data_IF_382018285016
#
_entry.id   IF_382018285016
#
_cell.length_a   1.000
_cell.length_b   1.000
_cell.length_c   1.000
_cell.angle_alpha   90.00
_cell.angle_beta   90.00
_cell.angle_gamma   90.00
#
_symmetry.space_group_name_H-M   'P 1'
#
loop_
_entity.id
_entity.type
_entity.pdbx_description
1 polymer ?
#
# COMPACT_ATOMS: atom_id res chain seq x y z
N UNK A 1 4.64 -14.29 18.47
CA UNK A 1 3.45 -14.33 18.60
C UNK A 1 2.79 -15.11 17.55
N UNK A 2 2.47 -16.14 18.16
CA UNK A 2 1.50 -16.81 16.98
C UNK A 2 0.20 -16.63 16.94
N UNK A 3 -1.00 -16.97 15.68
CA UNK A 3 -1.96 -16.30 15.68
C UNK A 3 -3.01 -16.56 16.49
N UNK A 4 -2.78 -17.56 17.35
CA UNK A 4 -3.78 -18.61 18.58
C UNK A 4 -3.57 -17.62 20.02
N UNK A 5 -2.77 -16.10 20.00
CA UNK A 5 -2.26 -15.68 21.27
C UNK A 5 -3.21 -14.59 20.92
N UNK A 6 -4.15 -14.18 19.84
CA UNK A 6 -5.17 -13.38 19.69
C UNK A 6 -6.35 -13.37 21.03
N UNK A 7 -6.92 -12.27 21.55
CA UNK A 7 -7.95 -12.47 22.67
C UNK A 7 -7.89 -11.50 23.71
N UNK A 8 -8.74 -11.58 24.60
CA UNK A 8 -8.78 -10.48 25.96
C UNK A 8 -7.63 -10.98 26.64
N UNK A 9 -6.58 -10.30 26.91
CA UNK A 9 -5.75 -10.48 28.36
C UNK A 9 -6.30 -9.80 29.59
N UNK A 10 -5.89 -9.84 30.61
CA UNK A 10 -5.94 -9.42 31.83
C UNK A 10 -4.91 -9.21 32.50
N UNK A 11 -4.61 -7.60 32.67
CA UNK A 11 -3.64 -7.56 33.62
C UNK A 11 -4.12 -7.46 35.05
N UNK A 12 -3.69 -7.86 36.28
CA UNK A 12 -3.71 -7.79 37.54
C UNK A 12 -2.89 -7.20 38.03
N UNK A 13 -3.04 -6.28 39.18
CA UNK A 13 -2.13 -6.17 40.11
C UNK A 13 -1.96 -6.83 41.79
N UNK A 14 -1.23 -7.18 42.14
CA UNK A 14 -1.81 -7.60 43.84
C UNK A 14 -1.14 -6.39 44.48
N UNK A 15 -2.21 -5.52 44.93
CA UNK A 15 -1.93 -4.39 46.05
C UNK A 15 -2.74 -4.87 46.65
N UNK A 16 -2.64 -4.91 48.38
CA UNK A 16 -3.38 -5.13 49.21
C UNK A 16 -4.34 -4.60 49.26
N UNK A 17 -4.79 -3.12 49.00
CA UNK A 17 -5.69 -2.24 49.12
C UNK A 17 -7.13 -1.82 47.69
N UNK A 18 -6.07 -2.15 46.56
CA UNK A 18 -7.03 -1.72 45.28
C UNK A 18 -6.25 -2.69 43.93
N UNK A 19 -7.50 -3.84 43.87
CA UNK A 19 -7.26 -5.07 42.80
C UNK A 19 -7.58 -4.05 40.95
N UNK A 20 -6.70 -3.04 40.61
CA UNK A 20 -6.26 -2.71 39.23
C UNK A 20 -6.91 -3.87 38.33
N UNK A 21 -7.77 -3.98 37.61
CA UNK A 21 -7.97 -4.92 36.56
C UNK A 21 -8.03 -4.31 35.15
N UNK A 22 -7.53 -4.31 34.13
CA UNK A 22 -7.25 -3.86 33.32
C UNK A 22 -7.39 -4.97 32.27
N UNK A 23 -7.93 -4.89 30.94
CA UNK A 23 -8.26 -5.78 30.21
C UNK A 23 -7.69 -5.37 29.03
N UNK A 24 -6.98 -5.89 27.97
CA UNK A 24 -6.49 -5.47 26.57
C UNK A 24 -7.08 -6.33 25.31
N UNK A 25 -7.44 -6.07 24.51
CA UNK A 25 -7.85 -7.05 23.73
C UNK A 25 -6.44 -7.12 22.17
N UNK A 26 -5.78 -7.83 22.01
CA UNK A 26 -4.64 -8.56 21.57
C UNK A 26 -4.91 -9.30 20.12
N UNK A 27 -4.71 -8.51 19.01
CA UNK A 27 -5.05 -8.94 17.83
C UNK A 27 -3.58 -9.47 17.06
N UNK A 28 -3.36 -10.56 16.42
CA UNK A 28 -1.78 -11.19 16.00
C UNK A 28 -2.62 -11.23 14.14
N UNK A 29 -1.63 -9.81 13.76
CA UNK A 29 -1.86 -10.27 12.56
C UNK A 29 -0.92 -10.10 11.58
N UNK A 30 -0.70 -11.35 10.56
CA UNK A 30 -0.04 -11.36 9.57
C UNK A 30 0.95 -10.17 9.06
N UNK A 31 2.55 -10.18 8.66
CA UNK A 31 2.29 -9.29 7.70
C UNK A 31 2.28 -8.67 6.46
N UNK A 32 1.83 -8.21 5.71
CA UNK A 32 1.58 -7.81 4.26
C UNK A 32 2.81 -8.46 3.45
N UNK A 33 1.99 -8.65 2.37
CA UNK A 33 2.63 -9.02 1.25
C UNK A 33 2.91 -7.87 0.27
N UNK A 34 4.32 -7.72 -0.60
CA UNK A 34 4.19 -6.39 -1.42
C UNK A 34 3.04 -6.69 -2.45
N UNK A 35 2.68 -5.61 -2.44
CA UNK A 35 1.40 -5.04 -3.62
C UNK A 35 2.60 -5.69 -5.26
N UNK A 36 1.96 -5.55 -5.93
CA UNK A 36 1.79 -5.77 -7.65
C UNK A 36 1.15 -4.15 -8.13
N UNK A 37 2.58 -3.66 -8.75
CA UNK A 37 2.35 -2.25 -9.77
C UNK A 37 2.47 -2.74 -11.09
N UNK A 38 1.22 -3.25 -11.51
CA UNK A 38 1.49 -3.79 -13.14
C UNK A 38 1.66 -2.20 -14.12
N UNK A 39 2.09 -2.22 -15.29
CA UNK A 39 1.59 -1.22 -16.19
C UNK A 39 1.27 -1.61 -17.11
N UNK A 40 -0.03 -1.41 -17.55
CA UNK A 40 -0.68 -2.52 -18.49
C UNK A 40 -0.60 -1.28 -19.94
N UNK A 41 0.22 -0.51 -20.24
CA UNK A 41 0.11 0.06 -21.34
C UNK A 41 0.69 1.54 -21.31
N UNK A 42 1.54 1.80 -22.13
CA UNK A 42 2.63 3.29 -21.73
C UNK A 42 1.94 4.09 -23.22
N UNK A 43 2.00 5.14 -23.43
CA UNK A 43 1.82 6.16 -24.75
C UNK A 43 2.33 7.53 -24.26
N UNK A 44 3.16 7.85 -25.46
CA UNK A 44 4.43 8.86 -26.15
C UNK A 44 4.49 9.51 -26.81
N UNK A 45 3.66 11.05 -27.08
CA UNK A 45 3.73 11.88 -28.35
C UNK A 45 3.97 13.03 -27.66
N UNK A 46 5.16 13.69 -28.40
CA UNK A 46 6.33 14.55 -28.19
C UNK A 46 6.59 14.54 -26.66
N UNK A 47 6.18 15.46 -25.71
CA UNK A 47 6.37 15.76 -24.75
C UNK A 47 5.07 15.17 -23.91
N UNK A 48 4.21 15.08 -24.15
CA UNK A 48 2.99 13.72 -23.65
C UNK A 48 3.44 12.67 -23.13
N UNK A 49 3.59 12.42 -22.21
CA UNK A 49 3.34 10.68 -21.62
C UNK A 49 2.41 10.18 -20.77
N UNK A 50 1.41 9.19 -21.65
CA UNK A 50 0.50 8.99 -20.52
C UNK A 50 0.41 6.98 -20.24
N UNK A 51 0.75 6.65 -18.98
CA UNK A 51 0.91 5.57 -18.62
C UNK A 51 -0.44 5.28 -17.66
N UNK A 52 -1.01 3.64 -18.22
CA UNK A 52 -2.21 3.04 -17.46
C UNK A 52 -1.35 2.34 -16.49
N UNK A 53 -2.25 2.21 -15.43
CA UNK A 53 -1.08 0.99 -14.74
C UNK A 53 -2.46 0.15 -13.29
N UNK A 54 -1.73 -0.97 -13.23
CA UNK A 54 -2.80 -1.43 -11.93
C UNK A 54 -1.72 -1.52 -11.28
N UNK A 55 -2.23 -1.37 -9.32
CA UNK A 55 -2.00 -1.95 -8.30
C UNK A 55 -2.52 -3.03 -7.91
N UNK A 56 -2.36 -4.05 -7.43
CA UNK A 56 -3.02 -5.05 -6.30
C UNK A 56 -2.45 -5.51 -5.76
N UNK A 57 -3.06 -5.66 -4.52
CA UNK A 57 -3.05 -6.55 -2.96
C UNK A 57 -4.04 -6.73 -2.38
N UNK A 58 -3.97 -8.26 -1.93
CA UNK A 58 -4.86 -8.88 -0.75
C UNK A 58 -6.37 -8.55 -1.34
N UNK A 59 -6.49 -9.05 -2.71
CA UNK A 59 -8.03 -8.86 -3.15
C UNK A 59 -8.83 -7.70 -3.43
N UNK A 60 -7.47 -6.50 -3.01
CA UNK A 60 -7.91 -4.81 -3.62
C UNK A 60 -7.25 -4.62 -4.60
N UNK A 61 -7.85 -3.66 -5.50
CA UNK A 61 -7.09 -3.16 -6.56
C UNK A 61 -7.75 -1.73 -7.01
N UNK A 62 -6.31 -0.76 -7.44
CA UNK A 62 -6.72 0.13 -7.94
C UNK A 62 -6.32 0.83 -9.54
N UNK A 63 -6.91 1.07 -10.24
CA UNK A 63 -7.03 1.55 -11.97
C UNK A 63 -6.50 2.53 -12.01
N UNK A 64 -5.57 2.94 -12.17
CA UNK A 64 -5.50 4.74 -12.31
C UNK A 64 -4.49 5.05 -13.71
N UNK A 65 -4.52 6.26 -13.78
CA UNK A 65 -3.66 7.00 -15.41
C UNK A 65 -2.69 7.68 -14.71
N UNK A 66 -1.54 8.14 -15.30
CA UNK A 66 -0.48 8.96 -15.21
C UNK A 66 -0.24 9.88 -16.32
N UNK A 67 -0.95 10.97 -16.26
CA UNK A 67 -0.60 12.06 -17.14
C UNK A 67 0.19 13.35 -16.46
N UNK A 68 0.19 14.31 -17.36
CA UNK A 68 0.65 15.62 -17.05
C UNK A 68 1.54 15.76 -15.54
N UNK A 69 2.56 14.50 -15.50
CA UNK A 69 3.47 14.85 -14.17
C UNK A 69 2.69 14.03 -12.94
N UNK A 70 1.87 13.52 -13.14
CA UNK A 70 0.70 12.88 -12.17
C UNK A 70 -0.07 12.30 -12.20
N UNK A 71 -0.83 11.73 -11.13
CA UNK A 71 -2.41 11.08 -11.21
C UNK A 71 -2.94 11.28 -9.88
N UNK A 72 -4.70 11.33 -9.78
CA UNK A 72 -5.15 11.22 -8.71
C UNK A 72 -4.85 10.18 -7.55
N UNK A 73 -4.89 11.09 -6.48
CA UNK A 73 -4.11 10.07 -5.04
C UNK A 73 -5.64 8.94 -5.05
N UNK A 74 -5.41 7.80 -4.79
CA UNK A 74 -6.61 6.49 -4.76
C UNK A 74 -6.09 6.14 -3.25
N UNK A 75 -7.20 5.59 -2.80
CA UNK A 75 -7.15 4.91 -1.53
C UNK A 75 -8.01 3.64 -1.59
N UNK A 76 -7.95 2.88 -0.98
CA UNK A 76 -8.92 1.72 -1.01
C UNK A 76 -8.64 0.41 0.32
N UNK A 77 -9.67 0.58 1.10
CA UNK A 77 -9.90 -0.11 2.57
C UNK A 77 -10.56 -1.41 2.68
N UNK A 78 -10.18 -2.54 2.93
CA UNK A 78 -10.90 -3.52 3.11
C UNK A 78 -11.28 -3.52 4.56
N UNK A 79 -12.61 -4.46 4.78
CA UNK A 79 -13.30 -4.52 5.93
C UNK A 79 -11.94 -4.98 7.10
N UNK A 80 -11.24 -5.77 7.08
CA UNK A 80 -10.10 -6.46 7.92
C UNK A 80 -8.80 -5.18 8.14
N UNK A 81 -9.20 -4.03 7.49
CA UNK A 81 -8.22 -3.17 7.92
C UNK A 81 -6.53 -2.92 6.77
N UNK A 82 -6.74 -4.15 5.78
CA UNK A 82 -5.99 -3.58 4.75
C UNK A 82 -6.43 -2.59 3.64
N UNK A 83 -5.23 -1.54 3.32
CA UNK A 83 -5.16 -0.70 2.90
C UNK A 83 -4.31 -0.60 1.86
N UNK A 84 -4.75 -0.35 0.36
CA UNK A 84 -4.03 -0.12 -0.75
C UNK A 84 -4.19 1.59 -0.97
N UNK A 85 -2.87 2.12 -1.14
CA UNK A 85 -2.71 3.66 -1.17
C UNK A 85 -1.63 3.28 -2.53
N UNK A 86 -2.35 4.45 -3.57
CA UNK A 86 -1.29 4.46 -4.76
C UNK A 86 -1.26 6.18 -4.87
N UNK A 87 0.16 6.95 -5.17
CA UNK A 87 0.46 8.03 -5.47
C UNK A 87 1.55 7.94 -6.79
N UNK A 88 1.39 9.51 -7.53
CA UNK A 88 2.61 9.40 -8.62
C UNK A 88 2.75 10.43 -8.04
N UNK A 89 4.14 10.89 -8.40
CA UNK A 89 5.19 11.73 -8.26
C UNK A 89 5.53 11.98 -10.18
N UNK A 90 6.70 13.13 -10.12
CA UNK A 90 6.88 13.19 -11.38
C UNK A 90 8.19 11.85 -11.80
N UNK A 91 8.80 11.63 -11.27
CA UNK A 91 9.53 9.96 -11.26
C UNK A 91 9.12 8.96 -10.92
N UNK A 92 8.21 8.51 -9.76
CA UNK A 92 8.04 7.24 -9.57
C UNK A 92 6.32 7.32 -9.16
N UNK A 93 5.79 6.09 -9.28
CA UNK A 93 4.62 5.76 -9.21
C UNK A 93 4.77 4.70 -8.11
N UNK A 94 4.30 4.36 -7.07
CA UNK A 94 4.35 4.04 -5.72
C UNK A 94 2.95 3.52 -5.49
N UNK A 95 3.12 2.31 -5.44
CA UNK A 95 1.82 1.83 -5.04
C UNK A 95 1.98 0.83 -3.37
N UNK A 96 1.52 1.30 -1.98
CA UNK A 96 1.45 0.67 -1.02
C UNK A 96 0.33 0.17 -0.21
N UNK A 97 0.73 -1.24 0.08
CA UNK A 97 -0.19 -2.35 0.91
C UNK A 97 0.26 -2.22 1.98
N UNK A 98 -0.65 -1.95 2.86
CA UNK A 98 -0.56 -1.82 4.73
C UNK A 98 -1.26 -2.46 5.67
N UNK A 99 -1.21 -2.85 6.29
CA UNK A 99 -2.62 -3.06 7.81
C UNK A 99 -2.32 -2.62 8.98
N UNK A 100 -2.32 -2.67 10.03
CA UNK A 100 -2.31 -2.32 11.24
C UNK A 100 -0.88 -2.18 11.84
N UNK A 101 -0.45 -3.57 11.37
CA UNK A 101 1.31 -3.95 11.76
C UNK A 101 2.10 -3.85 10.96
N UNK A 102 2.11 -3.60 9.58
CA UNK A 102 3.20 -3.70 8.60
C UNK A 102 2.69 -3.05 7.31
N UNK A 103 3.77 -2.72 6.31
CA UNK A 103 3.73 -1.73 4.75
C UNK A 103 4.88 -2.80 3.89
N UNK A 104 4.15 -2.57 2.82
CA UNK A 104 5.11 -3.01 1.74
C UNK A 104 4.85 -2.08 0.49
N UNK A 105 5.81 -1.90 -0.42
CA UNK A 105 5.79 -0.83 -1.33
C UNK A 105 5.92 -1.56 -2.78
N UNK A 106 5.29 -1.43 -3.99
CA UNK A 106 6.21 -1.71 -5.40
C UNK A 106 6.15 -0.41 -6.03
N UNK A 107 7.22 0.18 -6.81
CA UNK A 107 7.24 0.97 -7.18
C UNK A 107 7.19 0.91 -8.90
N UNK A 108 7.50 2.21 -9.71
CA UNK A 108 8.08 2.04 -11.07
C UNK A 108 8.57 3.61 -11.50
N UNK A 109 10.08 3.77 -11.88
CA UNK A 109 10.28 4.62 -12.67
C UNK A 109 9.74 5.27 -13.43
N UNK A 110 8.98 6.60 -13.81
CA UNK A 110 8.16 6.92 -14.79
C UNK A 110 9.30 7.77 -15.91
N UNK A 111 10.43 7.73 -15.66
CA UNK A 111 11.40 8.46 -16.10
C UNK A 111 11.77 6.86 -17.30
N UNK A 112 11.69 5.90 -16.70
CA UNK A 112 11.86 5.11 -17.51
C UNK A 112 10.78 4.34 -18.78
N UNK A 113 9.78 4.57 -18.09
CA UNK A 113 8.75 4.42 -18.66
C UNK A 113 7.97 4.95 -19.73
N UNK A 114 8.47 6.91 -19.43
CA UNK A 114 8.09 8.10 -20.36
C UNK A 114 9.57 8.31 -21.17
N UNK A 115 10.70 7.35 -21.41
CA UNK A 115 11.73 7.50 -22.20
C UNK A 115 11.40 7.55 -23.81
N UNK A 116 11.47 8.55 -24.37
CA UNK A 116 11.63 8.09 -26.46
C UNK A 116 12.63 7.27 -26.73
N UNK A 117 12.24 6.35 -26.66
CA UNK A 117 13.56 5.26 -27.36
C UNK A 117 13.63 5.64 -29.16
N UNK A 118 13.36 6.85 -29.17
CA UNK A 118 13.65 7.48 -30.85
C UNK A 118 14.17 8.80 -31.04
N UNK A 119 14.67 9.16 -30.47
CA UNK A 119 15.83 10.04 -31.18
C UNK A 119 17.52 9.85 -31.40
N UNK A 120 17.75 8.88 -31.72
CA UNK A 120 19.46 9.16 -32.22
C UNK A 120 19.67 10.37 -33.41
N UNK A 121 20.60 11.18 -32.99
CA UNK A 121 20.55 12.30 -33.93
C UNK A 121 21.61 11.59 -35.05
#
# INVERSE_FOLDING_TARGET
MQKTDSGLYTATTAAESDNNIVTYRVSVIDAVEAPVLTVNSNWISGNFCTVNFTCRAHGLMINSSYQNNTCSPEKVTSHENYTLILYCGEELIICNHSNPVSWKEDTKNITQLCVNKGISP
#
